data_IF_347363479277
#
_entry.id   IF_347363479277
#
_cell.length_a   1.000
_cell.length_b   1.000
_cell.length_c   1.000
_cell.angle_alpha   90.00
_cell.angle_beta   90.00
_cell.angle_gamma   90.00
#
_symmetry.space_group_name_H-M   'P 1'
#
loop_
_entity.id
_entity.type
_entity.pdbx_description
1 polymer ?
#
# COMPACT_ATOMS: atom_id res chain seq x y z
N UNK A 1 21.36 -27.50 -4.67
CA UNK A 1 20.34 -27.09 -4.26
C UNK A 1 20.62 -25.97 -3.48
N UNK A 2 20.71 -24.85 -3.56
CA UNK A 2 21.02 -23.67 -3.15
C UNK A 2 20.14 -23.37 -1.80
N UNK A 3 20.18 -23.21 -0.45
CA UNK A 3 19.39 -23.02 0.80
C UNK A 3 19.41 -21.46 0.37
N UNK A 4 18.73 -20.64 -0.39
CA UNK A 4 18.96 -19.20 -0.08
C UNK A 4 18.07 -18.82 1.10
N UNK A 5 18.97 -18.51 2.21
CA UNK A 5 18.21 -18.19 3.55
C UNK A 5 17.81 -17.08 3.22
N UNK A 6 16.38 -16.32 2.64
CA UNK A 6 15.88 -15.69 2.79
C UNK A 6 15.72 -14.90 4.29
N UNK A 7 16.16 -13.76 5.18
CA UNK A 7 15.94 -13.25 6.38
C UNK A 7 14.35 -12.30 5.84
N UNK A 8 13.33 -12.40 6.01
CA UNK A 8 12.26 -11.77 5.86
C UNK A 8 12.49 -11.01 7.26
N UNK A 9 13.08 -9.48 7.34
CA UNK A 9 13.01 -9.41 8.44
C UNK A 9 11.91 -8.35 9.02
N UNK A 10 11.22 -8.89 9.53
CA UNK A 10 10.00 -8.40 10.18
C UNK A 10 10.64 -7.74 11.41
N UNK A 11 10.90 -6.64 11.99
CA UNK A 11 11.54 -6.48 13.32
C UNK A 11 12.86 -7.13 14.21
N UNK A 12 13.97 -6.96 13.72
CA UNK A 12 15.48 -7.12 15.34
C UNK A 12 16.00 -6.08 14.95
N UNK A 13 15.30 -5.22 15.62
CA UNK A 13 16.48 -3.64 15.89
C UNK A 13 17.84 -4.46 16.53
N UNK A 14 18.94 -4.68 16.36
CA UNK A 14 19.98 -5.22 16.99
C UNK A 14 20.63 -3.92 17.17
N UNK A 15 20.57 -3.23 17.69
CA UNK A 15 21.15 -2.23 18.77
C UNK A 15 22.76 -2.74 18.52
N UNK A 16 23.61 -2.26 17.74
CA UNK A 16 25.33 -1.85 18.32
C UNK A 16 26.02 -2.51 16.43
N UNK A 17 26.02 -1.86 15.47
CA UNK A 17 26.80 -1.64 14.94
C UNK A 17 26.66 -0.51 13.80
N UNK A 18 27.52 0.52 13.90
CA UNK A 18 27.25 1.78 12.91
C UNK A 18 27.94 1.28 11.44
N UNK A 19 26.80 0.59 10.75
CA UNK A 19 27.08 0.32 9.30
C UNK A 19 27.20 1.17 8.26
N UNK A 20 28.14 1.52 7.21
CA UNK A 20 28.14 2.91 6.42
C UNK A 20 27.08 2.62 5.80
N UNK A 21 26.32 3.87 5.49
CA UNK A 21 24.77 4.05 4.86
C UNK A 21 24.74 2.99 3.61
N UNK A 22 24.27 1.68 3.56
CA UNK A 22 24.08 1.13 2.61
C UNK A 22 22.54 2.27 1.62
N UNK A 23 22.82 2.26 0.68
CA UNK A 23 21.71 2.35 -0.19
C UNK A 23 21.41 1.17 -0.80
N UNK A 24 19.89 1.52 -0.98
CA UNK A 24 18.84 0.19 -1.86
C UNK A 24 17.92 0.80 -2.65
N UNK A 25 17.44 0.04 -3.74
CA UNK A 25 16.40 0.43 -4.63
C UNK A 25 15.42 -0.56 -3.83
N UNK A 26 14.14 0.05 -3.40
CA UNK A 26 13.30 -0.26 -2.88
C UNK A 26 12.14 -0.33 -4.14
N UNK A 27 11.25 -1.48 -4.30
CA UNK A 27 9.97 -1.46 -5.78
C UNK A 27 9.03 -2.28 -5.08
N UNK A 28 7.91 -1.79 -5.65
CA UNK A 28 6.72 -2.46 -5.60
C UNK A 28 6.22 -2.02 -6.80
N UNK A 29 5.91 -3.52 -7.29
CA UNK A 29 4.78 -3.95 -8.07
C UNK A 29 3.48 -4.00 -8.21
N UNK A 30 3.05 -2.91 -8.98
CA UNK A 30 1.40 -2.78 -9.45
C UNK A 30 1.17 -3.55 -10.61
N UNK A 31 -0.23 -3.43 -10.75
CA UNK A 31 -0.92 -3.74 -12.28
C UNK A 31 -0.69 -2.39 -12.98
N UNK A 32 -1.02 -1.46 -12.69
CA UNK A 32 -0.81 -0.01 -13.36
C UNK A 32 0.66 0.56 -12.92
N UNK A 33 1.15 0.71 -12.13
CA UNK A 33 2.10 1.30 -11.48
C UNK A 33 3.50 0.79 -10.76
N UNK A 34 4.83 0.80 -10.93
CA UNK A 34 5.67 -0.16 -10.50
C UNK A 34 5.93 1.57 -9.70
N UNK A 35 6.35 1.11 -8.29
CA UNK A 35 6.87 2.56 -7.23
C UNK A 35 8.15 2.19 -7.10
N UNK A 36 9.13 2.89 -7.12
CA UNK A 36 11.02 2.50 -7.24
C UNK A 36 10.83 3.98 -6.13
N UNK A 37 11.64 3.32 -4.85
CA UNK A 37 12.15 5.02 -3.88
C UNK A 37 14.08 3.69 -4.25
N UNK A 38 15.04 4.83 -4.03
CA UNK A 38 16.38 4.79 -3.27
C UNK A 38 16.10 5.72 -2.34
N UNK A 39 16.38 4.58 -0.92
CA UNK A 39 16.96 4.92 0.43
C UNK A 39 17.98 4.52 1.07
N UNK A 40 18.14 5.01 2.08
CA UNK A 40 19.23 4.52 3.36
C UNK A 40 18.61 3.19 3.77
N UNK A 41 19.35 1.67 3.67
CA UNK A 41 18.80 0.85 4.02
C UNK A 41 18.96 0.85 5.96
N UNK A 42 17.97 0.28 6.61
CA UNK A 42 18.02 0.01 7.51
C UNK A 42 18.11 1.10 8.84
N UNK A 43 17.86 2.19 7.87
CA UNK A 43 17.32 3.83 8.77
C UNK A 43 16.59 4.00 8.95
N UNK A 44 15.75 3.80 10.47
CA UNK A 44 14.99 4.97 10.93
C UNK A 44 14.68 6.46 10.78
N UNK A 45 13.88 6.51 9.97
CA UNK A 45 13.29 8.09 9.10
C UNK A 45 14.56 7.77 8.26
N UNK A 46 14.50 6.92 7.34
CA UNK A 46 15.43 6.78 5.91
C UNK A 46 15.12 8.30 4.98
N UNK A 47 16.88 8.84 4.88
CA UNK A 47 16.38 9.68 3.95
C UNK A 47 16.35 9.19 2.80
N UNK A 48 15.53 9.81 1.77
CA UNK A 48 15.05 9.29 0.24
C UNK A 48 15.45 9.97 -1.08
N UNK A 49 16.99 9.46 -1.47
CA UNK A 49 17.21 10.16 -2.47
C UNK A 49 16.68 10.41 -3.83
N UNK A 50 15.87 9.23 -4.54
CA UNK A 50 15.40 9.39 -5.26
C UNK A 50 13.71 8.55 -5.42
N UNK A 51 12.21 8.86 -5.42
CA UNK A 51 11.05 8.43 -5.55
C UNK A 51 10.57 8.78 -6.71
N UNK A 52 10.22 7.57 -7.40
CA UNK A 52 9.28 7.24 -8.73
C UNK A 52 8.30 6.46 -8.58
N UNK A 53 7.17 6.69 -9.74
CA UNK A 53 6.65 5.18 -10.43
C UNK A 53 6.61 5.77 -12.09
N UNK A 54 6.53 4.32 -12.58
CA UNK A 54 6.31 4.38 -14.01
C UNK A 54 5.56 3.47 -14.30
N UNK A 55 4.83 3.26 -15.71
CA UNK A 55 3.96 2.26 -16.18
C UNK A 55 4.42 1.17 -16.19
N UNK A 56 3.63 -0.02 -15.47
CA UNK A 56 3.73 -1.15 -15.62
C UNK A 56 3.27 -1.85 -16.73
N UNK A 57 4.12 -2.15 -17.45
CA UNK A 57 3.88 -2.72 -18.73
C UNK A 57 2.22 -3.55 -18.77
N UNK A 58 1.89 -3.44 -19.82
CA UNK A 58 0.70 -4.08 -20.05
C UNK A 58 0.11 -6.12 -19.83
N UNK A 59 -0.38 -6.10 -19.20
CA UNK A 59 -0.41 -7.44 -17.95
C UNK A 59 0.78 -8.29 -18.04
N UNK A 60 2.12 -6.97 -17.58
CA UNK A 60 2.93 -7.39 -17.11
C UNK A 60 3.22 -8.03 -15.35
N UNK A 61 2.16 -7.53 -14.84
CA UNK A 61 1.61 -8.12 -13.34
C UNK A 61 0.23 -8.65 -13.10
N UNK A 62 -0.07 -9.64 -12.29
CA UNK A 62 -1.12 -9.91 -12.27
C UNK A 62 -1.34 -10.97 -11.00
N UNK A 63 -1.96 -10.30 -9.66
CA UNK A 63 -1.88 -10.76 -8.04
C UNK A 63 -0.57 -10.82 -7.71
N UNK A 64 0.32 -9.67 -7.95
CA UNK A 64 1.76 -9.51 -7.69
C UNK A 64 2.70 -10.33 -7.95
N UNK A 65 2.33 -11.44 -8.87
CA UNK A 65 2.83 -12.21 -9.81
C UNK A 65 3.38 -11.65 -11.15
N UNK A 66 4.62 -11.40 -11.48
CA UNK A 66 5.52 -11.00 -12.77
C UNK A 66 4.96 -11.70 -14.08
N UNK A 67 4.33 -11.28 -14.59
CA UNK A 67 3.77 -12.47 -15.86
C UNK A 67 4.67 -12.19 -16.82
N UNK A 68 5.11 -10.85 -17.35
CA UNK A 68 6.29 -10.41 -18.18
C UNK A 68 7.38 -10.05 -17.56
N UNK A 69 8.07 -10.66 -17.30
CA UNK A 69 9.76 -9.91 -16.41
C UNK A 69 10.45 -9.61 -17.48
N UNK A 70 10.15 -9.74 -18.86
CA UNK A 70 11.24 -9.28 -19.91
C UNK A 70 10.75 -7.97 -20.31
N UNK A 71 9.56 -7.33 -20.31
CA UNK A 71 9.20 -6.32 -20.37
C UNK A 71 9.27 -5.08 -19.42
N UNK A 72 9.25 -5.85 -18.13
CA UNK A 72 9.01 -4.91 -17.11
C UNK A 72 10.52 -4.73 -16.22
N UNK A 73 11.60 -5.97 -16.83
CA UNK A 73 12.79 -5.21 -16.45
C UNK A 73 13.94 -4.35 -17.48
N UNK A 74 13.03 -4.62 -18.62
CA UNK A 74 13.43 -3.25 -19.52
C UNK A 74 12.85 -2.31 -18.94
N UNK A 75 11.71 -2.21 -18.44
CA UNK A 75 11.22 -0.66 -18.53
C UNK A 75 11.72 -0.41 -16.81
N UNK A 76 12.02 -1.02 -16.36
CA UNK A 76 12.67 -0.59 -14.89
C UNK A 76 14.44 -0.14 -15.27
N UNK A 77 14.57 -1.13 -16.08
CA UNK A 77 16.51 -0.78 -16.36
C UNK A 77 16.13 0.84 -17.08
N UNK A 78 15.70 1.26 -18.05
CA UNK A 78 15.17 2.69 -18.36
C UNK A 78 15.51 3.55 -17.44
N UNK A 79 14.28 3.23 -16.60
CA UNK A 79 14.08 4.43 -15.43
C UNK A 79 15.40 4.22 -14.77
N UNK A 80 15.96 3.79 -14.54
CA UNK A 80 17.37 3.56 -13.66
C UNK A 80 18.00 4.05 -14.26
N UNK A 81 18.59 4.11 -15.47
CA UNK A 81 19.92 4.58 -16.01
C UNK A 81 19.01 5.97 -16.16
N UNK A 82 17.88 6.46 -17.02
CA UNK A 82 17.73 7.67 -16.72
C UNK A 82 17.80 8.65 -15.67
N UNK A 83 17.65 7.91 -14.21
CA UNK A 83 17.60 8.69 -13.02
C UNK A 83 19.27 8.24 -12.70
N UNK A 84 20.08 7.81 -13.03
CA UNK A 84 21.83 7.84 -12.82
C UNK A 84 21.75 7.19 -11.52
N UNK A 85 20.67 5.59 -11.10
CA UNK A 85 20.55 4.98 -10.05
C UNK A 85 21.62 4.17 -10.68
N UNK A 86 22.98 4.12 -9.80
CA UNK A 86 23.72 2.65 -10.49
C UNK A 86 23.68 1.33 -8.99
N UNK A 87 22.63 1.66 -7.85
CA UNK A 87 22.53 0.70 -6.89
C UNK A 87 22.21 -0.68 -7.63
N UNK A 88 22.37 -1.69 -6.96
CA UNK A 88 22.35 -3.10 -7.67
C UNK A 88 21.36 -3.92 -6.60
N UNK A 89 21.60 -3.27 -5.17
CA UNK A 89 20.56 -4.16 -4.10
C UNK A 89 19.25 -3.81 -3.90
N UNK A 90 18.34 -4.71 -4.12
CA UNK A 90 16.94 -4.15 -3.93
C UNK A 90 16.59 -4.92 -2.83
N UNK A 91 15.02 -4.35 -2.59
CA UNK A 91 14.08 -4.87 -1.09
C UNK A 91 13.03 -4.91 -2.06
N UNK A 92 12.13 -5.88 -2.20
CA UNK A 92 10.61 -6.18 -2.65
C UNK A 92 9.68 -6.04 -1.69
N UNK A 93 8.61 -4.85 -1.51
CA UNK A 93 7.29 -4.79 -1.23
C UNK A 93 6.22 -6.16 -1.93
N UNK A 94 6.11 -7.24 -1.65
CA UNK A 94 4.98 -7.63 -2.12
C UNK A 94 3.85 -7.73 -1.97
N UNK A 95 2.99 -7.64 -2.76
CA UNK A 95 1.17 -7.57 -2.53
C UNK A 95 0.65 -8.27 -3.27
N UNK A 96 -0.03 -9.48 -2.64
CA UNK A 96 -0.53 -10.82 -3.88
C UNK A 96 -1.47 -11.38 -2.07
N UNK A 97 -3.01 -11.63 -3.56
CA UNK A 97 -3.94 -12.22 -2.52
C UNK A 97 -3.31 -13.67 -1.78
N UNK A 98 -2.26 -14.39 -2.21
CA UNK A 98 -1.90 -15.25 -2.19
C UNK A 98 -0.84 -15.43 -0.73
N UNK A 99 -0.13 -13.89 -0.29
CA UNK A 99 0.47 -13.87 1.14
C UNK A 99 -0.70 -13.84 2.26
N UNK A 100 -0.33 -14.98 3.16
CA UNK A 100 -1.19 -15.12 4.05
C UNK A 100 -0.98 -14.94 5.50
N UNK A 101 -1.14 -13.63 6.24
CA UNK A 101 -0.87 -13.64 7.57
C UNK A 101 -1.78 -14.48 8.56
N UNK A 102 -1.35 -14.52 9.88
CA UNK A 102 -2.06 -15.01 11.15
C UNK A 102 -1.52 -14.34 12.57
N UNK A 103 -1.90 -14.47 13.43
CA UNK A 103 -1.39 -14.15 14.54
C UNK A 103 -1.68 -15.39 15.19
N UNK A 104 -0.95 -15.19 16.18
CA UNK A 104 -0.61 -16.88 16.81
C UNK A 104 0.01 -16.70 18.29
N UNK A 105 0.14 -17.32 19.12
CA UNK A 105 0.77 -17.17 20.65
C UNK A 105 1.15 -18.91 20.89
N UNK A 106 2.23 -18.33 21.12
CA UNK A 106 3.22 -18.92 21.71
C UNK A 106 3.89 -19.12 22.93
N UNK A 107 4.33 -20.20 23.73
CA UNK A 107 5.33 -20.39 24.68
C UNK A 107 6.40 -18.79 24.82
N UNK A 108 6.37 -18.41 26.22
CA UNK A 108 7.64 -16.97 25.90
C UNK A 108 9.05 -18.19 25.93
N UNK A 109 9.71 -18.08 24.99
CA UNK A 109 11.31 -18.65 24.49
C UNK A 109 12.05 -17.78 23.74
N UNK A 110 13.16 -17.99 23.64
CA UNK A 110 14.70 -17.44 23.94
C UNK A 110 14.49 -17.40 22.12
N UNK A 111 14.58 -16.03 21.47
CA UNK A 111 14.42 -15.66 20.30
C UNK A 111 14.94 -16.96 18.79
N UNK A 112 16.05 -17.47 19.06
CA UNK A 112 16.85 -18.50 18.46
C UNK A 112 15.81 -19.97 18.82
N UNK A 113 15.22 -19.98 19.01
CA UNK A 113 13.75 -20.91 19.56
C UNK A 113 12.27 -21.11 18.79
N UNK A 114 12.26 -19.77 18.64
CA UNK A 114 11.01 -19.04 17.52
C UNK A 114 11.02 -19.83 16.88
N UNK A 115 11.59 -19.73 15.83
CA UNK A 115 11.52 -20.65 14.34
C UNK A 115 11.32 -21.70 14.43
N UNK A 116 12.16 -22.84 15.11
CA UNK A 116 12.06 -24.19 15.37
C UNK A 116 10.70 -24.40 15.82
N UNK A 117 9.62 -23.32 16.45
CA UNK A 117 8.24 -23.80 17.12
C UNK A 117 7.32 -23.66 16.01
N UNK A 118 7.78 -22.57 15.30
CA UNK A 118 7.06 -22.23 14.33
C UNK A 118 7.25 -23.27 13.21
N UNK A 119 8.44 -23.62 12.63
CA UNK A 119 8.30 -24.99 11.82
C UNK A 119 7.90 -26.11 12.22
N UNK A 120 7.84 -26.21 13.43
CA UNK A 120 7.21 -27.70 14.05
C UNK A 120 5.46 -27.87 13.71
N UNK A 121 4.96 -26.64 14.27
CA UNK A 121 3.29 -26.36 14.32
C UNK A 121 2.90 -25.22 13.42
N UNK A 122 3.58 -25.04 11.79
CA UNK A 122 2.97 -24.31 10.63
C UNK A 122 1.95 -24.96 10.00
N UNK A 123 1.45 -25.91 10.26
CA UNK A 123 0.39 -27.07 9.64
C UNK A 123 -0.98 -26.31 10.35
N UNK A 124 -1.03 -26.25 12.26
CA UNK A 124 -1.92 -26.21 12.93
C UNK A 124 -2.12 -24.86 12.91
N UNK A 125 -1.24 -23.81 12.28
CA UNK A 125 -1.63 -22.10 12.16
C UNK A 125 -2.33 -21.72 11.06
N UNK A 126 -2.07 -22.55 9.94
CA UNK A 126 -2.60 -22.09 8.51
C UNK A 126 -3.52 -23.22 7.81
N UNK A 127 -5.09 -22.80 7.76
CA UNK A 127 -5.97 -23.85 7.49
C UNK A 127 -5.93 -24.56 5.76
N UNK A 128 -4.77 -24.33 5.31
CA UNK A 128 -4.28 -24.25 4.22
C UNK A 128 -2.99 -25.20 3.96
N UNK A 129 -2.87 -26.09 2.84
CA UNK A 129 -1.36 -26.66 2.68
C UNK A 129 -0.12 -25.30 2.56
N UNK A 130 0.12 -25.15 3.13
CA UNK A 130 1.81 -24.74 3.32
C UNK A 130 2.95 -25.17 3.10
N UNK A 131 3.08 -26.27 2.29
CA UNK A 131 4.21 -27.10 1.67
C UNK A 131 4.18 -26.02 0.37
N UNK A 132 5.08 -25.02 0.37
CA UNK A 132 5.52 -24.84 -0.78
C UNK A 132 5.25 -22.89 -0.26
N UNK A 133 5.45 -23.20 0.94
CA UNK A 133 5.13 -21.35 1.64
C UNK A 133 6.51 -21.08 2.68
N UNK A 134 7.16 -20.28 2.11
CA UNK A 134 8.27 -19.42 3.31
C UNK A 134 7.50 -18.81 4.40
N UNK A 135 7.62 -19.57 5.62
CA UNK A 135 6.83 -17.96 6.88
C UNK A 135 7.98 -17.60 7.41
N UNK A 136 8.04 -16.11 7.59
CA UNK A 136 8.57 -15.55 8.48
C UNK A 136 7.35 -14.87 9.54
N UNK A 137 8.12 -14.05 10.74
CA UNK A 137 7.12 -14.23 11.71
C UNK A 137 8.08 -12.19 12.52
N UNK A 138 6.88 -11.88 13.03
CA UNK A 138 7.48 -10.29 13.36
C UNK A 138 6.98 -10.67 15.33
N UNK A 139 7.07 -9.81 15.91
CA UNK A 139 6.99 -10.23 17.21
C UNK A 139 6.10 -9.09 17.69
N UNK A 140 4.77 -9.14 18.16
CA UNK A 140 4.02 -8.42 18.88
C UNK A 140 3.91 -7.73 19.71
N UNK A 141 3.65 -8.70 20.85
CA UNK A 141 3.64 -8.49 22.28
C UNK A 141 4.09 -9.91 22.59
N UNK A 142 4.61 -9.50 24.06
CA UNK A 142 4.39 -10.51 25.24
C UNK A 142 3.10 -10.41 26.21
N UNK A 143 2.17 -11.08 26.32
CA UNK A 143 1.29 -11.31 26.90
C UNK A 143 1.28 -12.73 28.15
N UNK A 144 0.64 -12.39 29.22
CA UNK A 144 0.34 -13.75 30.38
C UNK A 144 -1.08 -13.83 30.47
N UNK A 145 -0.87 -15.07 30.31
CA UNK A 145 -2.53 -15.88 30.41
C UNK A 145 -1.78 -17.08 31.97
N UNK A 146 -2.65 -17.25 32.68
CA UNK A 146 -2.88 -18.12 33.89
C UNK A 146 -1.40 -18.25 34.66
N UNK A 147 -0.55 -16.64 34.91
CA UNK A 147 0.97 -16.32 35.06
C UNK A 147 1.68 -16.85 34.31
N UNK A 148 1.65 -17.43 32.68
CA UNK A 148 2.76 -17.78 32.21
C UNK A 148 2.94 -16.85 30.89
N UNK A 149 4.10 -16.09 31.21
CA UNK A 149 4.36 -15.34 29.40
C UNK A 149 4.26 -16.24 28.51
N UNK A 150 3.81 -15.66 27.15
CA UNK A 150 3.52 -16.07 25.95
C UNK A 150 4.16 -15.03 25.50
N UNK A 151 4.60 -15.30 23.62
CA UNK A 151 5.29 -14.55 22.50
C UNK A 151 3.43 -14.37 22.12
N UNK A 152 3.35 -13.44 21.32
CA UNK A 152 2.11 -13.15 20.32
C UNK A 152 2.61 -12.65 19.41
N UNK A 153 2.72 -13.64 17.88
CA UNK A 153 3.22 -13.14 17.17
C UNK A 153 2.37 -13.25 15.78
N UNK A 154 2.95 -12.64 15.25
CA UNK A 154 2.20 -12.02 13.37
C UNK A 154 3.45 -13.24 12.21
N UNK A 155 2.77 -14.10 11.62
CA UNK A 155 3.18 -15.00 11.22
C UNK A 155 2.84 -14.46 9.71
N UNK A 156 3.64 -14.46 8.78
CA UNK A 156 3.63 -13.78 7.19
C UNK A 156 4.06 -15.34 6.29
N UNK A 157 3.27 -16.54 5.58
CA UNK A 157 3.49 -17.38 4.63
C UNK A 157 2.95 -16.33 3.40
N UNK A 158 4.57 -16.92 2.56
CA UNK A 158 4.43 -16.28 1.29
C UNK A 158 4.69 -17.58 0.46
N UNK A 159 4.56 -17.39 -0.76
CA UNK A 159 4.11 -18.65 -1.77
C UNK A 159 5.94 -18.41 -2.19
N UNK A 160 6.53 -19.81 -2.27
CA UNK A 160 7.97 -20.10 -2.63
C UNK A 160 8.11 -19.54 -4.22
N UNK A 161 7.09 -19.83 -5.00
CA UNK A 161 7.30 -19.87 -6.75
C UNK A 161 6.89 -18.25 -6.30
N UNK A 162 6.07 -17.09 -5.70
CA UNK A 162 6.12 -15.75 -5.85
C UNK A 162 7.53 -15.02 -5.61
N UNK A 163 8.25 -15.55 -4.44
CA UNK A 163 9.53 -15.34 -4.33
C UNK A 163 10.32 -15.98 -5.51
N UNK A 164 10.27 -16.34 -5.64
CA UNK A 164 11.33 -17.12 -7.08
C UNK A 164 10.99 -16.26 -8.34
N UNK A 165 9.64 -16.25 -8.44
CA UNK A 165 9.54 -15.26 -9.64
C UNK A 165 10.19 -13.40 -9.47
N UNK A 166 9.90 -13.21 -8.24
CA UNK A 166 10.58 -12.07 -7.77
C UNK A 166 12.50 -12.33 -7.80
N UNK A 167 13.20 -13.32 -7.94
CA UNK A 167 14.49 -13.71 -7.77
C UNK A 167 14.59 -13.45 -9.28
N UNK A 168 14.26 -13.85 -10.01
CA UNK A 168 14.30 -14.15 -11.80
C UNK A 168 14.15 -12.83 -12.35
N UNK A 169 13.22 -12.07 -12.10
CA UNK A 169 12.88 -10.79 -12.67
C UNK A 169 14.04 -9.95 -11.95
N UNK A 170 14.76 -9.77 -10.22
CA UNK A 170 15.62 -9.06 -10.06
C UNK A 170 17.15 -9.10 -10.59
N UNK A 171 17.03 -10.83 -11.37
CA UNK A 171 18.34 -11.12 -12.05
C UNK A 171 17.81 -10.50 -13.55
N UNK A 172 17.39 -10.57 -14.23
CA UNK A 172 16.80 -10.07 -15.67
C UNK A 172 17.04 -8.53 -15.61
N UNK A 173 16.49 -8.09 -14.46
CA UNK A 173 16.64 -7.10 -14.25
C UNK A 173 17.97 -6.01 -14.18
N UNK A 174 19.45 -7.18 -13.27
CA UNK A 174 20.31 -7.09 -12.93
C UNK A 174 20.85 -6.66 -11.50
N UNK A 175 19.64 -6.72 -10.71
CA UNK A 175 19.53 -6.69 -9.26
C UNK A 175 19.83 -8.18 -8.55
N UNK A 176 20.59 -7.36 -7.36
CA UNK A 176 20.43 -8.60 -6.21
C UNK A 176 19.27 -8.18 -5.29
N UNK A 177 18.80 -9.34 -5.23
CA UNK A 177 17.81 -9.40 -4.03
C UNK A 177 18.24 -9.15 -2.96
N UNK A 178 18.24 -8.61 -1.48
CA UNK A 178 18.84 -8.22 -0.56
C UNK A 178 17.21 -8.58 0.70
N UNK A 179 16.30 -8.20 0.41
CA UNK A 179 15.24 -8.88 1.30
C UNK A 179 13.65 -8.61 0.41
N UNK A 180 12.94 -9.07 1.19
CA UNK A 180 11.28 -9.29 0.82
C UNK A 180 10.69 -8.56 1.91
N UNK A 181 9.66 -7.84 1.66
CA UNK A 181 8.72 -7.56 2.61
C UNK A 181 7.53 -7.88 2.07
N UNK A 182 6.28 -7.29 2.78
CA UNK A 182 5.33 -7.23 2.41
C UNK A 182 3.77 -5.95 2.52
N UNK A 183 2.90 -5.89 2.06
CA UNK A 183 2.54 -4.59 2.22
C UNK A 183 2.07 -3.67 3.12
N UNK A 184 1.27 -5.14 4.28
CA UNK A 184 1.18 -5.14 5.58
C UNK A 184 2.27 -4.19 6.51
N UNK A 185 3.56 -4.09 6.00
CA UNK A 185 4.64 -3.90 7.04
C UNK A 185 5.21 -2.48 6.91
N UNK A 186 5.67 -1.95 6.10
CA UNK A 186 6.52 -1.02 5.51
C UNK A 186 5.70 -0.14 6.19
N UNK A 187 4.38 0.34 5.78
CA UNK A 187 4.12 1.35 6.60
C UNK A 187 4.09 1.73 8.26
N UNK A 188 3.76 0.65 8.28
CA UNK A 188 4.40 0.17 9.88
C UNK A 188 5.35 0.80 10.49
N UNK A 189 6.51 0.33 10.17
CA UNK A 189 7.83 0.54 10.02
C UNK A 189 8.11 1.90 10.18
N UNK A 190 7.57 2.82 9.39
CA UNK A 190 7.41 4.16 9.32
C UNK A 190 7.09 4.83 10.21
N UNK A 191 5.83 4.62 10.54
CA UNK A 191 4.53 5.42 11.08
C UNK A 191 4.63 5.13 12.82
N UNK A 192 5.30 3.86 13.52
CA UNK A 192 4.70 3.48 14.35
C UNK A 192 5.13 4.19 15.44
N UNK A 193 6.19 5.19 15.12
CA UNK A 193 7.04 6.01 16.54
C UNK A 193 6.12 7.21 16.41
N UNK A 194 5.56 7.63 15.42
CA UNK A 194 4.93 9.31 14.87
C UNK A 194 3.50 9.66 16.12
N UNK A 195 2.80 8.49 16.39
CA UNK A 195 1.85 8.41 16.95
C UNK A 195 2.45 8.22 18.57
N UNK A 196 1.39 8.83 19.16
CA UNK A 196 1.30 9.21 20.59
C UNK A 196 0.09 7.76 21.63
N UNK A 197 -1.13 7.85 21.26
CA UNK A 197 -1.72 7.12 21.75
C UNK A 197 -2.20 5.92 20.45
N UNK A 198 -2.98 4.97 20.57
CA UNK A 198 -3.16 3.93 19.96
C UNK A 198 -3.98 4.17 18.82
N UNK A 199 -3.42 3.84 17.84
CA UNK A 199 -3.92 4.39 16.27
C UNK A 199 -4.46 2.93 15.78
N UNK A 200 -5.10 3.51 14.30
CA UNK A 200 -5.82 2.66 13.46
C UNK A 200 -4.86 3.31 12.15
N UNK A 201 -4.31 2.57 11.84
CA UNK A 201 -3.79 3.34 10.07
C UNK A 201 -4.76 2.17 8.91
N UNK A 202 -5.37 2.60 7.89
CA UNK A 202 -6.05 2.27 6.77
C UNK A 202 -5.37 2.55 5.80
N UNK A 203 -4.54 1.80 4.64
CA UNK A 203 -3.92 1.96 3.97
C UNK A 203 -4.82 1.50 2.52
N UNK A 204 -5.26 1.82 1.70
CA UNK A 204 -5.79 1.67 0.16
C UNK A 204 -4.55 2.44 -0.73
N UNK A 205 -4.79 0.44 -0.86
CA UNK A 205 -3.50 0.23 -2.44
C UNK A 205 -4.48 -0.53 -3.37
N UNK A 206 -3.75 0.02 -4.63
CA UNK A 206 -4.40 -0.49 -5.37
C UNK A 206 -5.38 -2.00 -5.59
N UNK A 207 -4.64 -2.97 -5.12
CA UNK A 207 -4.68 -4.40 -4.80
C UNK A 207 -5.24 -5.08 -3.37
N UNK A 208 -5.40 -3.95 -2.57
CA UNK A 208 -5.59 -4.53 -1.31
C UNK A 208 -6.02 -3.17 0.00
N UNK A 209 -6.71 -3.64 1.11
CA UNK A 209 -6.93 -2.82 1.65
C UNK A 209 -6.58 -3.25 2.82
N UNK A 210 -5.44 -2.83 3.48
CA UNK A 210 -4.79 -3.16 4.77
C UNK A 210 -5.25 -2.29 6.18
N UNK A 211 -5.49 -2.80 7.44
CA UNK A 211 -5.95 -2.18 8.26
C UNK A 211 -4.64 -3.01 9.25
N UNK A 212 -3.94 -1.89 10.04
CA UNK A 212 -3.47 -1.60 10.57
C UNK A 212 -3.84 -1.38 12.06
N UNK A 213 -3.91 -1.74 13.46
CA UNK A 213 -3.66 -1.14 15.00
C UNK A 213 -2.77 -1.11 15.47
N UNK A 214 -2.38 -0.14 16.33
CA UNK A 214 -0.88 -0.14 17.14
C UNK A 214 -1.33 0.23 18.39
N UNK A 215 -0.96 0.03 19.73
CA UNK A 215 -1.14 -0.34 20.73
C UNK A 215 0.47 0.53 21.23
N UNK A 216 0.70 1.40 21.88
CA UNK A 216 1.80 1.39 22.46
C UNK A 216 2.94 1.78 21.33
N UNK A 217 2.32 1.85 20.29
CA UNK A 217 4.02 2.03 19.41
C UNK A 217 4.14 0.45 18.52
N UNK A 218 3.48 -0.34 18.89
CA UNK A 218 4.26 -1.72 18.63
C UNK A 218 1.79 -2.02 17.72
N UNK A 219 2.49 -3.27 16.91
CA UNK A 219 1.51 -3.84 16.07
C UNK A 219 0.72 -4.66 16.72
N UNK A 220 -0.56 -4.02 17.33
CA UNK A 220 -1.50 -5.09 18.28
C UNK A 220 -2.37 -5.75 17.02
N UNK A 221 -2.95 -5.49 16.04
CA UNK A 221 -3.55 -6.37 15.27
C UNK A 221 -3.58 -5.59 13.76
N UNK A 222 -3.69 -6.89 12.49
CA UNK A 222 -3.84 -6.21 11.18
C UNK A 222 -4.72 -7.31 10.05
N UNK A 223 -4.63 -6.31 9.55
CA UNK A 223 -5.51 -7.46 8.32
C UNK A 223 -5.65 -6.89 7.22
N UNK A 224 -5.13 -7.53 6.06
CA UNK A 224 -5.05 -7.82 4.90
C UNK A 224 -6.04 -8.23 4.00
N UNK A 225 -6.81 -7.28 3.34
CA UNK A 225 -8.36 -7.70 2.43
C UNK A 225 -7.26 -7.56 0.83
N UNK A 226 -7.77 -8.53 0.33
CA UNK A 226 -7.51 -8.35 -1.34
C UNK A 226 -8.36 -7.58 -2.04
N UNK A 227 -9.18 -6.46 -1.60
CA UNK A 227 -9.82 -5.67 -2.08
C UNK A 227 -8.88 -4.22 -2.15
N UNK A 228 -8.87 -3.33 -3.55
CA UNK A 228 -8.09 -2.19 -3.50
C UNK A 228 -9.07 -1.41 -4.15
N UNK A 229 -8.23 0.21 -4.63
CA UNK A 229 -8.95 0.65 -5.32
C UNK A 229 -8.97 0.30 -6.80
N UNK A 230 -8.17 -0.27 -7.38
CA UNK A 230 -8.29 -1.18 -8.28
C UNK A 230 -9.50 -1.23 -9.14
N UNK A 231 -10.10 -2.15 -8.31
CA UNK A 231 -11.78 -2.12 -8.24
C UNK A 231 -12.74 -0.84 -9.01
N UNK A 232 -12.63 0.24 -7.95
CA UNK A 232 -12.85 1.69 -8.54
C UNK A 232 -12.33 2.03 -9.89
N UNK A 233 -11.48 1.63 -10.02
CA UNK A 233 -10.96 2.30 -11.52
C UNK A 233 -11.45 1.38 -12.18
N UNK A 234 -11.33 -0.30 -12.38
CA UNK A 234 -12.02 -0.53 -12.80
C UNK A 234 -13.85 -0.41 -13.53
N UNK A 235 -14.17 0.22 -12.23
CA UNK A 235 -15.34 0.55 -12.83
C UNK A 235 -15.78 1.51 -13.58
N UNK A 236 -14.83 2.48 -13.17
CA UNK A 236 -14.93 3.97 -14.02
C UNK A 236 -14.85 3.60 -15.45
N UNK A 237 -13.64 2.65 -15.66
CA UNK A 237 -13.39 2.34 -17.51
C UNK A 237 -14.90 1.45 -17.59
N UNK A 238 -15.59 0.81 -16.93
CA UNK A 238 -16.38 0.06 -17.22
C UNK A 238 -18.07 0.74 -17.20
N UNK A 239 -17.96 2.14 -17.23
CA UNK A 239 -19.08 2.69 -17.61
C UNK A 239 -18.84 3.59 -18.56
N UNK A 240 -19.41 3.06 -19.71
CA UNK A 240 -19.42 4.15 -20.96
C UNK A 240 -19.37 5.56 -21.28
N UNK A 241 -21.02 5.92 -19.99
CA UNK A 241 -21.29 7.06 -19.84
C UNK A 241 -20.31 8.02 -19.34
N UNK A 242 -19.46 7.44 -18.54
CA UNK A 242 -18.52 8.62 -18.05
C UNK A 242 -17.53 9.08 -19.31
N UNK A 243 -17.42 8.82 -20.35
CA UNK A 243 -16.28 8.57 -21.50
C UNK A 243 -14.83 8.37 -21.23
N UNK A 244 -14.64 7.17 -20.40
CA UNK A 244 -13.22 7.01 -19.76
C UNK A 244 -13.06 5.05 -20.10
N UNK A 245 -11.72 5.23 -21.07
CA UNK A 245 -11.75 4.23 -21.66
C UNK A 245 -10.06 3.98 -21.14
N UNK A 246 -9.16 4.40 -20.34
CA UNK A 246 -7.97 4.45 -19.59
C UNK A 246 -7.93 4.60 -18.38
N UNK A 247 -7.35 3.59 -17.62
CA UNK A 247 -7.21 3.61 -15.98
C UNK A 247 -6.70 4.51 -15.59
N UNK A 248 -5.29 5.04 -16.30
CA UNK A 248 -5.05 6.36 -15.66
C UNK A 248 -5.93 7.42 -15.64
N UNK A 249 -6.45 7.74 -16.73
CA UNK A 249 -7.41 8.75 -16.58
C UNK A 249 -8.73 8.36 -15.81
N UNK A 250 -9.13 7.37 -15.66
CA UNK A 250 -9.61 7.05 -14.11
C UNK A 250 -9.61 7.23 -12.96
N UNK A 251 -8.16 6.91 -12.95
CA UNK A 251 -7.12 7.43 -11.51
C UNK A 251 -7.23 8.68 -11.23
N UNK A 252 -7.39 9.70 -12.56
CA UNK A 252 -6.58 11.02 -12.63
C UNK A 252 -8.57 11.48 -11.69
N UNK A 253 -9.55 11.10 -12.75
CA UNK A 253 -10.99 11.33 -12.46
C UNK A 253 -11.25 11.16 -11.21
N UNK A 254 -10.87 10.21 -10.64
CA UNK A 254 -11.19 9.89 -9.10
C UNK A 254 -10.33 10.74 -8.04
N UNK A 255 -9.23 11.57 -8.75
CA UNK A 255 -8.72 12.38 -8.00
C UNK A 255 -9.40 13.71 -7.92
N UNK A 256 -9.85 14.22 -9.19
CA UNK A 256 -10.43 15.19 -9.53
C UNK A 256 -12.40 15.80 -8.50
N UNK A 257 -12.88 14.40 -9.46
CA UNK A 257 -14.09 14.19 -9.26
C UNK A 257 -14.74 13.44 -7.48
N UNK A 258 -15.75 14.08 -7.25
CA UNK A 258 -15.70 13.39 -6.25
C UNK A 258 -17.40 12.71 -5.84
N UNK A 259 -17.15 11.75 -6.34
CA UNK A 259 -18.23 10.83 -6.56
C UNK A 259 -18.71 9.71 -5.57
N UNK A 260 -18.46 10.30 -4.36
CA UNK A 260 -19.63 10.06 -3.22
C UNK A 260 -20.71 11.15 -2.89
N UNK A 261 -20.23 12.26 -2.73
CA UNK A 261 -20.89 13.44 -2.30
C UNK A 261 -21.66 14.33 -3.31
N UNK A 262 -20.97 13.83 -4.62
CA UNK A 262 -21.58 14.67 -5.60
C UNK A 262 -22.54 13.78 -6.97
N UNK A 263 -23.61 14.50 -7.62
CA UNK A 263 -23.73 13.74 -8.58
C UNK A 263 -23.50 14.21 -9.85
N UNK A 264 -23.01 13.55 -10.99
CA UNK A 264 -22.77 14.54 -12.58
C UNK A 264 -24.53 15.41 -13.12
N UNK A 265 -24.14 16.38 -13.36
CA UNK A 265 -25.14 16.88 -14.57
C UNK A 265 -24.30 16.74 -15.66
N UNK A 266 -25.37 15.83 -16.62
CA UNK A 266 -24.86 15.63 -17.81
C UNK A 266 -25.78 16.96 -18.33
N UNK A 267 -24.64 17.26 -19.99
CA UNK A 267 -24.84 18.56 -20.47
C UNK A 267 -26.33 18.20 -21.20
N UNK A 268 -26.97 19.06 -21.17
CA UNK A 268 -28.35 19.27 -22.33
C UNK A 268 -28.15 18.79 -23.96
N UNK A 269 -27.84 18.17 -24.28
CA UNK A 269 -27.98 17.66 -26.01
C UNK A 269 -29.44 18.02 -26.82
N UNK A 270 -30.27 18.67 -26.47
CA UNK A 270 -31.48 19.16 -27.32
C UNK A 270 -32.23 18.13 -27.37
N UNK A 271 -32.28 16.92 -26.86
CA UNK A 271 -33.21 15.86 -26.96
C UNK A 271 -33.50 15.46 -25.13
N UNK A 272 -34.71 15.78 -24.71
CA UNK A 272 -35.09 15.84 -23.41
C UNK A 272 -34.78 14.37 -23.21
N UNK A 273 -35.53 13.62 -23.92
CA UNK A 273 -35.69 12.34 -23.72
C UNK A 273 -34.18 11.28 -23.80
N UNK A 274 -33.42 11.62 -24.08
CA UNK A 274 -32.28 11.33 -24.66
C UNK A 274 -30.85 11.82 -23.08
N UNK A 275 -31.70 13.06 -22.91
CA UNK A 275 -31.09 13.77 -21.83
C UNK A 275 -30.91 12.96 -20.35
N UNK A 276 -32.71 12.53 -20.25
CA UNK A 276 -33.15 11.69 -18.91
C UNK A 276 -32.19 9.95 -18.75
N UNK A 277 -32.16 9.86 -20.05
CA UNK A 277 -31.41 8.59 -20.23
C UNK A 277 -30.01 8.64 -19.74
N UNK A 278 -29.17 9.42 -20.48
CA UNK A 278 -27.81 9.88 -20.01
C UNK A 278 -27.56 10.14 -18.26
N UNK A 279 -28.38 11.08 -18.07
CA UNK A 279 -28.88 11.33 -16.28
C UNK A 279 -28.84 10.32 -15.72
N UNK A 280 -29.82 9.44 -16.07
CA UNK A 280 -29.56 8.15 -15.08
C UNK A 280 -28.78 6.93 -15.28
N UNK A 281 -27.87 6.90 -16.41
CA UNK A 281 -26.93 6.28 -16.46
C UNK A 281 -25.61 6.91 -15.80
N UNK A 282 -25.54 8.13 -16.08
CA UNK A 282 -24.57 8.55 -15.07
C UNK A 282 -24.66 8.90 -13.56
N UNK A 283 -26.55 8.82 -12.97
CA UNK A 283 -26.48 9.29 -11.64
C UNK A 283 -26.00 7.47 -11.02
N UNK A 284 -26.33 5.81 -12.16
CA UNK A 284 -25.98 5.14 -11.73
C UNK A 284 -24.69 4.73 -11.09
N UNK A 285 -23.60 5.48 -12.74
CA UNK A 285 -22.39 5.11 -12.17
C UNK A 285 -21.82 5.60 -11.49
N UNK A 286 -22.04 7.26 -10.72
CA UNK A 286 -21.58 6.90 -9.79
C UNK A 286 -22.21 6.58 -8.46
N UNK A 287 -23.16 6.16 -8.41
CA UNK A 287 -23.52 5.66 -7.25
C UNK A 287 -22.76 4.08 -7.05
N UNK A 288 -22.46 3.29 -8.31
CA UNK A 288 -21.30 1.96 -7.80
C UNK A 288 -19.89 2.63 -7.44
N UNK A 289 -19.40 3.33 -8.21
CA UNK A 289 -17.90 4.43 -7.79
C UNK A 289 -18.36 4.22 -6.34
N UNK A 290 -19.32 5.41 -5.83
CA UNK A 290 -19.35 5.67 -4.39
C UNK A 290 -19.36 4.48 -3.55
N UNK A 291 -20.32 3.30 -3.95
CA UNK A 291 -20.14 2.19 -2.98
C UNK A 291 -19.19 1.41 -3.31
N UNK A 292 -18.57 1.31 -4.21
CA UNK A 292 -17.04 0.80 -4.46
C UNK A 292 -15.99 1.40 -3.28
N UNK A 293 -16.16 2.75 -3.20
CA UNK A 293 -15.10 3.78 -2.42
C UNK A 293 -15.82 3.05 -1.14
N UNK A 294 -17.42 3.14 -0.25
CA UNK A 294 -17.46 3.12 0.82
C UNK A 294 -17.08 1.29 1.11
N UNK A 295 -16.73 0.57 0.58
CA UNK A 295 -16.19 -0.96 0.75
C UNK A 295 -15.18 -1.10 1.37
N UNK A 296 -14.22 -0.33 1.14
CA UNK A 296 -13.09 0.25 2.02
C UNK A 296 -13.63 0.43 3.39
N UNK A 297 -14.60 1.75 3.87
CA UNK A 297 -15.09 1.68 4.97
C UNK A 297 -15.52 0.92 5.86
N UNK A 298 -16.32 -0.29 4.83
CA UNK A 298 -17.11 -1.61 5.67
C UNK A 298 -15.67 -3.03 5.74
N UNK A 299 -14.56 -2.23 5.58
CA UNK A 299 -13.29 -3.19 5.97
C UNK A 299 -12.88 -2.84 6.78
N UNK A 300 -12.54 -1.93 6.81
CA UNK A 300 -11.76 -0.97 8.40
C UNK A 300 -12.88 -1.33 9.45
N UNK A 301 -14.15 -1.01 9.75
CA UNK A 301 -15.44 -1.21 10.63
C UNK A 301 -15.21 -2.35 11.00
N UNK A 302 -15.60 -2.95 10.36
CA UNK A 302 -15.61 -4.79 10.32
C UNK A 302 -13.98 -5.20 11.00
N UNK A 303 -13.36 -4.52 10.69
CA UNK A 303 -11.83 -4.64 11.36
C UNK A 303 -11.61 -4.17 12.93
N UNK A 304 -12.61 -3.11 13.47
CA UNK A 304 -12.56 -2.30 14.41
C UNK A 304 -13.45 -2.86 15.40
N UNK A 305 -14.23 -3.15 14.74
CA UNK A 305 -15.55 -4.16 15.29
C UNK A 305 -15.22 -5.63 15.84
N UNK A 306 -14.06 -6.26 15.05
CA UNK A 306 -13.75 -7.72 15.52
C UNK A 306 -12.60 -7.06 16.97
N UNK A 307 -11.51 -6.15 16.57
CA UNK A 307 -10.80 -5.98 17.37
C UNK A 307 -11.34 -5.47 18.71
N UNK A 308 -12.10 -4.60 18.61
CA UNK A 308 -13.12 -3.89 20.29
C UNK A 308 -13.47 -5.28 20.60
N UNK A 309 -14.17 -6.26 20.17
CA UNK A 309 -14.98 -6.75 20.26
C UNK A 309 -14.27 -8.55 20.73
N UNK A 310 -13.22 -9.14 20.35
CA UNK A 310 -12.75 -10.20 20.47
C UNK A 310 -11.45 -10.30 20.71
N UNK A 311 -10.50 -9.13 20.29
CA UNK A 311 -9.16 -9.46 20.68
C UNK A 311 -8.78 -8.43 22.00
N UNK A 312 -9.26 -6.46 21.89
CA UNK A 312 -9.15 -6.61 23.32
C UNK A 312 -10.65 -5.47 23.22
N UNK A 313 -10.44 -4.55 24.69
CA UNK A 313 -11.28 -3.46 24.78
C UNK A 313 -10.57 -2.49 24.88
N UNK A 314 -9.28 -2.33 24.15
CA UNK A 314 -8.79 -1.36 24.45
C UNK A 314 -9.25 -0.21 23.84
N UNK A 315 -9.26 1.19 23.79
CA UNK A 315 -9.40 2.32 23.21
C UNK A 315 -8.49 2.60 21.89
N UNK A 316 -8.64 2.67 20.74
CA UNK A 316 -8.21 3.23 19.84
C UNK A 316 -8.82 4.73 19.78
N UNK A 317 -7.65 5.33 19.68
CA UNK A 317 -8.30 7.05 19.92
C UNK A 317 -7.95 7.64 18.78
N UNK A 318 -7.27 7.17 17.39
CA UNK A 318 -7.26 8.22 16.35
C UNK A 318 -7.17 6.91 15.00
N UNK A 319 -7.48 8.03 13.64
CA UNK A 319 -7.57 7.05 12.26
C UNK A 319 -6.27 8.14 11.72
N UNK A 320 -5.50 7.11 10.95
CA UNK A 320 -4.49 7.60 9.95
C UNK A 320 -4.91 6.80 8.81
N UNK A 321 -5.07 7.67 7.77
CA UNK A 321 -5.80 7.19 6.12
C UNK A 321 -4.24 7.36 5.24
N UNK A 322 -4.17 6.27 4.47
CA UNK A 322 -2.58 6.08 3.90
C UNK A 322 -3.19 5.36 2.37
N UNK A 323 -1.83 5.71 1.35
CA UNK A 323 -1.93 4.60 0.33
C UNK A 323 -2.55 5.79 -0.88
N UNK A 324 -2.30 5.56 -2.04
CA UNK A 324 -2.65 6.47 -2.96
C UNK A 324 -4.57 6.69 -2.86
N UNK A 325 -5.05 5.77 -2.94
CA UNK A 325 -6.71 5.56 -2.29
C UNK A 325 -6.56 6.72 -1.69
N UNK A 326 -6.29 7.34 -0.79
CA UNK A 326 -6.34 7.87 0.34
C UNK A 326 -6.76 8.99 -0.44
N UNK A 327 -6.11 9.51 -1.83
CA UNK A 327 -6.09 11.23 -1.82
C UNK A 327 -7.29 11.24 -2.88
N UNK A 328 -8.33 10.17 -3.27
CA UNK A 328 -10.07 10.29 -3.89
C UNK A 328 -10.28 11.28 -3.80
N UNK A 329 -11.32 12.36 -4.28
CA UNK A 329 -11.74 13.37 -3.87
C UNK A 329 -13.07 12.73 -3.36
N UNK A 330 -13.42 13.52 -1.85
CA UNK A 330 -14.69 13.18 -0.51
C UNK A 330 -13.70 11.60 0.31
N UNK A 331 -13.20 10.99 -0.17
CA UNK A 331 -12.58 10.06 0.52
C UNK A 331 -12.32 10.08 2.40
N UNK A 332 -11.18 10.94 2.42
CA UNK A 332 -11.58 11.81 3.88
C UNK A 332 -13.25 12.82 4.68
N UNK A 333 -13.28 12.78 3.80
CA UNK A 333 -14.67 13.07 4.42
C UNK A 333 -15.72 12.13 4.51
N UNK A 334 -15.59 11.20 3.57
CA UNK A 334 -16.48 9.97 4.07
C UNK A 334 -15.98 8.99 5.00
N UNK A 335 -14.57 8.84 4.93
CA UNK A 335 -13.73 8.23 6.86
C UNK A 335 -14.01 8.85 7.44
N UNK A 336 -13.97 10.33 7.83
CA UNK A 336 -14.37 11.40 8.86
C UNK A 336 -15.87 11.32 8.94
N UNK A 337 -16.69 11.10 8.57
CA UNK A 337 -18.09 11.27 8.95
C UNK A 337 -18.86 9.60 9.18
N UNK A 338 -18.46 8.46 8.79
CA UNK A 338 -18.77 7.41 9.13
C UNK A 338 -18.06 6.51 10.23
N UNK A 339 -16.85 6.61 10.40
CA UNK A 339 -15.91 5.94 11.41
C UNK A 339 -16.05 6.69 12.89
N UNK A 340 -16.81 5.69 13.86
CA UNK A 340 -16.72 6.34 15.12
C UNK A 340 -14.88 7.08 15.81
N UNK A 341 -14.27 7.32 14.99
CA UNK A 341 -13.14 7.43 15.78
C UNK A 341 -12.62 8.77 14.28
N UNK A 342 -12.07 9.95 15.10
CA UNK A 342 -11.40 11.11 14.82
C UNK A 342 -10.01 10.55 13.66
N UNK A 343 -10.40 10.81 12.43
CA UNK A 343 -9.62 11.09 11.06
C UNK A 343 -8.31 12.24 11.41
N UNK A 344 -7.10 11.62 11.70
CA UNK A 344 -5.97 12.43 11.58
C UNK A 344 -5.32 12.84 10.00
N UNK A 345 -4.57 13.92 10.65
CA UNK A 345 -3.38 14.38 9.41
C UNK A 345 -2.68 13.79 9.53
N UNK A 346 -1.56 13.15 8.23
CA UNK A 346 -0.09 13.06 8.35
C UNK A 346 0.56 14.21 8.35
N UNK A 347 2.17 14.28 9.04
CA UNK A 347 3.12 15.28 9.05
C UNK A 347 4.07 14.21 8.43
N UNK A 348 4.03 14.02 7.34
CA UNK A 348 5.58 12.80 6.29
C UNK A 348 6.67 13.88 6.47
N UNK A 349 6.71 15.19 7.19
CA UNK A 349 8.03 15.41 7.31
C UNK A 349 8.92 14.83 8.48
N UNK A 350 7.91 14.34 9.65
CA UNK A 350 8.29 13.78 10.36
C UNK A 350 8.78 12.53 10.12
N UNK A 351 8.12 11.62 9.49
CA UNK A 351 8.55 10.10 8.98
C UNK A 351 8.90 10.39 7.74
N UNK A 352 9.49 11.06 6.76
CA UNK A 352 10.50 10.48 5.73
C UNK A 352 11.45 11.92 5.80
N UNK A 353 12.83 11.75 5.47
CA UNK A 353 13.83 12.90 5.43
C UNK A 353 13.51 13.06 3.51
N UNK A 354 13.43 14.25 3.24
CA UNK A 354 12.87 14.42 1.66
C UNK A 354 14.19 15.10 1.67
N UNK A 355 15.33 14.98 1.43
CA UNK A 355 16.82 16.04 1.48
C UNK A 355 16.75 16.19 0.22
N UNK A 356 16.61 15.34 -0.77
CA UNK A 356 17.20 16.15 -2.49
C UNK A 356 15.56 16.08 -3.19
N UNK A 357 14.78 16.92 -3.66
CA UNK A 357 13.70 16.37 -3.93
C UNK A 357 14.24 17.01 -5.95
N UNK A 358 14.44 16.39 -6.59
CA UNK A 358 14.54 16.40 -7.89
C UNK A 358 13.48 16.01 -8.76
N UNK A 359 12.15 14.90 -7.87
CA UNK A 359 11.24 14.40 -8.48
C UNK A 359 10.36 14.43 -7.46
N UNK A 360 10.07 15.01 -6.03
CA UNK A 360 9.24 14.86 -5.52
C UNK A 360 8.14 16.11 -5.27
N UNK A 361 7.18 16.44 -6.15
CA UNK A 361 6.50 17.53 -5.69
C UNK A 361 5.76 17.43 -4.10
N UNK A 362 6.57 18.57 -2.95
CA UNK A 362 5.65 18.70 -1.85
C UNK A 362 4.80 19.85 -1.98
N UNK A 363 3.80 19.87 -2.44
CA UNK A 363 3.18 21.27 -2.99
C UNK A 363 3.20 22.38 -1.00
N UNK A 364 4.21 22.97 -1.29
CA UNK A 364 4.32 23.74 -0.20
C UNK A 364 3.15 24.91 -1.28
N UNK A 365 2.57 25.41 -1.12
CA UNK A 365 1.52 26.66 -0.95
C UNK A 365 0.06 26.52 -0.75
N UNK A 366 -0.82 26.22 0.69
CA UNK A 366 -2.12 27.02 1.02
C UNK A 366 -1.90 28.71 0.59
N UNK A 367 -2.20 28.55 -0.91
CA UNK A 367 -2.18 30.33 -1.54
C UNK A 367 -4.17 30.36 -1.44
N UNK A 368 -4.71 30.93 -1.14
CA UNK A 368 -5.96 30.94 -0.66
C UNK A 368 -6.37 31.70 -2.53
N UNK A 369 -7.14 30.82 -2.81
CA UNK A 369 -7.97 30.71 -4.22
C UNK A 369 -9.39 31.23 -3.76
N UNK A 370 -10.41 32.01 -3.92
CA UNK A 370 -11.34 32.48 -4.43
C UNK A 370 -11.93 31.64 -4.98
N UNK A 371 -13.38 30.72 -4.50
CA UNK A 371 -14.54 30.64 -5.18
C UNK A 371 -14.63 31.18 -6.77
N UNK A 372 -14.23 30.23 -7.89
CA UNK A 372 -14.70 30.81 -9.20
C UNK A 372 -15.68 29.46 -9.39
N UNK A 373 -16.45 29.92 -10.27
CA UNK A 373 -17.28 28.78 -10.85
C UNK A 373 -16.86 28.44 -12.29
N UNK A 374 -16.79 26.97 -11.80
CA UNK A 374 -16.04 26.32 -13.14
C UNK A 374 -17.27 26.03 -14.38
N UNK A 375 -17.09 26.77 -15.33
CA UNK A 375 -17.23 25.97 -17.02
C UNK A 375 -16.28 25.07 -17.32
N UNK A 376 -16.98 24.07 -17.61
CA UNK A 376 -16.93 22.94 -18.33
C UNK A 376 -15.83 22.95 -19.40
N UNK A 377 -14.55 22.86 -19.78
CA UNK A 377 -13.52 23.01 -20.35
C UNK A 377 -14.12 21.58 -21.09
N UNK A 378 -14.19 21.41 -22.80
CA UNK A 378 -14.27 20.84 -23.82
C UNK A 378 -12.46 20.22 -23.97
N UNK A 379 -12.88 19.33 -24.14
CA UNK A 379 -11.31 17.94 -24.55
C UNK A 379 -10.59 18.61 -25.45
N UNK A 380 -9.56 18.97 -25.36
CA UNK A 380 -8.61 19.21 -27.22
C UNK A 380 -7.52 17.82 -26.50
N UNK A 381 -7.31 17.10 -27.57
CA UNK A 381 -6.70 15.80 -27.82
C UNK A 381 -5.00 16.60 -27.85
N UNK A 382 -4.40 16.47 -26.59
CA UNK A 382 -2.87 17.11 -26.81
C UNK A 382 -2.09 15.71 -26.74
N UNK A 383 -1.23 15.13 -28.11
CA UNK A 383 -0.22 14.41 -28.29
C UNK A 383 1.21 14.77 -27.86
N UNK A 384 1.02 15.05 -26.20
CA UNK A 384 2.38 15.17 -25.78
C UNK A 384 3.24 14.14 -24.81
N UNK A 385 4.13 13.42 -24.84
CA UNK A 385 4.52 12.29 -24.20
C UNK A 385 4.56 12.49 -22.46
N UNK A 386 3.37 11.96 -22.08
CA UNK A 386 3.38 12.18 -20.65
C UNK A 386 3.96 12.47 -19.63
N UNK A 387 4.56 13.16 -18.96
CA UNK A 387 5.60 13.04 -17.83
C UNK A 387 5.16 11.96 -16.88
N UNK A 388 6.12 11.16 -16.15
CA UNK A 388 5.48 9.93 -15.01
C UNK A 388 5.47 11.52 -13.83
N UNK A 389 4.03 10.36 -13.33
CA UNK A 389 3.48 10.84 -12.34
C UNK A 389 4.37 11.17 -11.10
N UNK A 390 4.25 12.79 -10.70
CA UNK A 390 5.12 12.87 -9.29
C UNK A 390 4.49 11.91 -8.02
N UNK A 391 5.37 11.46 -7.32
CA UNK A 391 5.72 10.62 -6.23
C UNK A 391 4.56 11.54 -5.35
N UNK A 392 3.71 10.91 -4.83
CA UNK A 392 3.62 11.77 -3.31
C UNK A 392 3.94 10.86 -2.01
N UNK A 393 4.39 11.32 -0.96
CA UNK A 393 4.86 11.12 -0.02
C UNK A 393 3.78 9.60 0.93
N UNK A 394 2.07 10.01 0.68
CA UNK A 394 1.52 8.85 1.08
C UNK A 394 1.32 7.94 0.23
N UNK A 395 1.54 7.47 -1.16
CA UNK A 395 1.74 6.77 -1.96
C UNK A 395 3.16 6.12 -2.37
N UNK A 396 3.82 5.92 -0.69
CA UNK A 396 5.26 5.34 -1.04
C UNK A 396 5.86 5.23 0.57
N UNK A 397 4.77 4.80 1.02
CA UNK A 397 5.19 4.72 2.53
C UNK A 397 5.13 3.46 2.59
N UNK A 398 4.96 2.62 1.73
CA UNK A 398 5.17 1.12 1.50
C UNK A 398 6.15 1.14 1.31
N UNK A 399 6.70 1.80 -0.05
CA UNK A 399 7.76 1.19 -0.80
C UNK A 399 9.21 1.51 -0.11
N UNK A 400 8.68 2.76 0.73
CA UNK A 400 10.46 3.43 1.48
C UNK A 400 10.44 2.54 2.77
N UNK A 401 9.07 1.97 3.46
CA UNK A 401 9.51 1.52 5.25
C UNK A 401 9.38 0.22 4.12
N UNK A 402 9.83 -0.42 3.73
CA UNK A 402 10.63 -2.15 3.23
C UNK A 402 11.60 -2.43 3.30
N UNK A 403 12.62 -0.85 3.39
CA UNK A 403 13.67 -0.90 3.16
C UNK A 403 14.45 -0.66 4.54
N UNK A 404 13.41 -0.14 5.47
CA UNK A 404 13.64 0.39 7.02
C UNK A 404 13.60 -1.02 7.86
#
# INVERSE_FOLDING_TARGET
MFYICFSIYIWNVNEGEEKVAKKVISIETGIQWTKVALVDYRKKNPPVHEAFAFRTPEHAVEDGYIRDKDSLARALKEELVRRQILEKDVVFTLSSSKVVTREVVIPYVKDNKIKGIIDAQSRDYFPMDISGYTISYSKMDVVEDDGKKQLKLLLVAIPDNLLGNYVSFAQLAGLKVETFDYIGNGCIQLMCDSFVDNAMIIQLEEQATVISILENKKLAFQRVTPYGYGATISAVVDHPILGIDDEEKAFDFLLEHNVIFHKPMMPDNGDPAQQAINQTQADEAYEDLAESLRYHLRIANTALDYYQNQVKKEFVGNVYLVGDGSRFAGIHKLFAQELPLPLQKIDFAKIIDLRNQNGVNVQKKAGKKKHQDYADPVMEESSKPRQPRAATPVGFLSVIGAAV
#
